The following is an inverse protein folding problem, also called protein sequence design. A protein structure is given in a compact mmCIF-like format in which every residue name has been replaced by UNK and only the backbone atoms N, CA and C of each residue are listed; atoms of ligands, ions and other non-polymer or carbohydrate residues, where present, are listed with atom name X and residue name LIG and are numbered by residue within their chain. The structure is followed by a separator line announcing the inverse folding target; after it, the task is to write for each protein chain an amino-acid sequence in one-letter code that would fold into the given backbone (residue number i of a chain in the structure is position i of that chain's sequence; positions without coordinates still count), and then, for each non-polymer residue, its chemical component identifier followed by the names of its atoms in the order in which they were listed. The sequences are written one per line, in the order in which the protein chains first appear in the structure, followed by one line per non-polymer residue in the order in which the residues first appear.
data_IF_748210016190
#
_entry.id   IF_748210016190
#
_cell.length_a   1.000
_cell.length_b   1.000
_cell.length_c   1.000
_cell.angle_alpha   90.00
_cell.angle_beta   90.00
_cell.angle_gamma   90.00
#
_symmetry.space_group_name_H-M   'P 1'
#
loop_
_entity.id
_entity.type
_entity.pdbx_description
1 polymer ?
#
# COMPACT_ATOMS: atom_id res chain seq x y z
N UNK A 1 -20.65 -0.27 -20.32
CA UNK A 1 -19.96 -0.23 -19.52
C UNK A 1 -19.05 -0.57 -19.75
N UNK A 2 -18.45 0.86 -20.47
CA UNK A 2 -17.37 0.60 -21.63
C UNK A 2 -15.62 0.08 -21.05
N UNK A 3 -14.62 -0.55 -21.76
CA UNK A 3 -13.73 -0.60 -21.27
C UNK A 3 -12.58 1.12 -21.45
N UNK A 4 -11.85 0.69 -20.03
CA UNK A 4 -11.37 1.84 -19.49
C UNK A 4 -9.99 1.47 -19.95
N UNK A 5 -9.40 1.95 -21.26
CA UNK A 5 -8.55 1.24 -21.51
C UNK A 5 -7.03 0.97 -20.42
N UNK A 6 -6.51 0.10 -20.84
CA UNK A 6 -5.26 -0.45 -20.12
C UNK A 6 -4.56 1.15 -20.47
N UNK A 7 -3.50 1.77 -19.69
CA UNK A 7 -2.96 2.97 -19.71
C UNK A 7 -1.53 2.07 -20.10
N UNK A 8 -1.03 2.69 -21.29
CA UNK A 8 0.43 1.76 -21.87
C UNK A 8 1.79 2.20 -20.87
N UNK A 9 1.65 3.07 -20.20
CA UNK A 9 2.16 3.44 -19.32
C UNK A 9 1.46 4.03 -17.96
N UNK A 10 2.19 3.63 -16.66
CA UNK A 10 1.52 4.61 -15.80
C UNK A 10 2.84 5.00 -14.88
N UNK A 11 2.75 6.18 -14.76
CA UNK A 11 3.85 7.29 -13.97
C UNK A 11 3.85 6.26 -12.89
N UNK A 12 5.15 6.02 -12.62
CA UNK A 12 5.69 5.10 -11.18
C UNK A 12 6.80 6.02 -10.66
N UNK A 13 7.17 6.53 -9.06
CA UNK A 13 7.72 7.51 -8.93
C UNK A 13 8.77 5.82 -8.12
N UNK A 14 9.76 5.78 -8.48
CA UNK A 14 10.76 4.73 -8.53
C UNK A 14 12.49 5.14 -7.69
N UNK A 15 12.64 4.89 -6.64
CA UNK A 15 13.97 4.78 -5.95
C UNK A 15 15.02 4.21 -7.86
N UNK A 16 15.88 5.48 -7.58
CA UNK A 16 17.11 5.17 -8.66
C UNK A 16 18.16 4.26 -8.32
N UNK A 17 17.82 3.10 -9.42
CA UNK A 17 18.51 2.19 -9.12
C UNK A 17 20.80 2.47 -9.05
N UNK A 18 21.47 1.96 -8.89
CA UNK A 18 22.97 2.17 -8.85
C UNK A 18 23.38 1.47 -9.92
N UNK A 19 24.07 2.17 -10.80
CA UNK A 19 24.77 2.18 -12.05
C UNK A 19 25.74 1.21 -11.82
N UNK A 20 25.80 0.09 -12.65
CA UNK A 20 26.47 -0.83 -13.05
C UNK A 20 28.09 -0.28 -12.88
N UNK A 21 28.79 -0.88 -11.80
CA UNK A 21 29.76 -0.16 -10.76
C UNK A 21 29.90 1.49 -10.62
N UNK A 22 29.22 1.84 -10.36
CA UNK A 22 29.58 3.09 -9.90
C UNK A 22 28.63 3.23 -8.57
N UNK A 23 28.34 4.44 -7.75
CA UNK A 23 27.73 4.86 -6.72
C UNK A 23 26.59 5.84 -7.13
N UNK A 24 25.78 5.85 -6.34
CA UNK A 24 24.90 6.93 -6.24
C UNK A 24 25.45 8.42 -5.74
N UNK A 25 25.15 9.31 -5.92
CA UNK A 25 25.65 10.44 -5.50
C UNK A 25 24.76 11.01 -4.14
N UNK A 26 25.13 11.71 -2.92
CA UNK A 26 24.37 12.08 -2.20
C UNK A 26 22.45 12.33 -2.16
N UNK A 27 22.46 12.99 -3.19
CA UNK A 27 20.93 13.58 -3.35
C UNK A 27 20.20 12.83 -3.90
N UNK A 28 20.66 11.70 -4.63
CA UNK A 28 20.08 10.39 -5.01
C UNK A 28 19.65 9.43 -4.05
N UNK A 29 20.65 9.19 -3.40
CA UNK A 29 20.86 8.76 -1.75
C UNK A 29 19.59 9.12 -0.80
N UNK A 30 19.21 10.39 -1.00
CA UNK A 30 18.75 11.43 -0.07
C UNK A 30 17.30 10.69 -1.10
N UNK A 31 17.28 11.21 -2.06
CA UNK A 31 15.71 11.31 -2.69
C UNK A 31 15.32 9.73 -2.74
N UNK A 32 16.25 8.92 -2.56
CA UNK A 32 15.82 7.25 -2.65
C UNK A 32 15.13 7.19 -1.01
N UNK A 33 15.79 7.28 -0.11
CA UNK A 33 15.85 7.31 1.41
C UNK A 33 14.12 8.18 1.89
N UNK A 34 13.76 9.14 0.73
CA UNK A 34 12.59 9.69 0.98
C UNK A 34 11.36 8.85 0.57
N UNK A 35 11.70 8.21 -0.71
CA UNK A 35 10.71 7.43 -1.67
C UNK A 35 10.52 5.96 -0.76
N UNK A 36 11.02 5.56 -0.27
CA UNK A 36 11.45 4.57 0.55
C UNK A 36 11.19 4.84 1.75
N UNK A 37 11.13 5.75 2.86
CA UNK A 37 10.02 5.75 3.41
C UNK A 37 8.60 6.10 3.62
N UNK A 38 8.25 7.18 2.36
CA UNK A 38 6.75 7.27 2.05
C UNK A 38 6.59 6.20 1.38
N UNK A 39 7.10 4.63 0.54
CA UNK A 39 6.62 3.49 0.68
C UNK A 39 6.39 2.78 1.51
N UNK A 40 6.77 3.08 2.70
CA UNK A 40 6.57 1.98 4.11
C UNK A 40 5.38 2.34 4.25
N UNK A 41 4.36 3.11 4.20
CA UNK A 41 3.13 3.72 4.50
C UNK A 41 2.05 2.65 3.53
N UNK A 42 2.07 2.46 2.61
CA UNK A 42 1.30 1.95 2.22
C UNK A 42 1.86 0.59 1.90
N UNK A 43 3.17 -0.24 2.40
CA UNK A 43 3.18 -1.28 2.77
C UNK A 43 2.48 -1.95 3.99
N UNK A 44 2.43 -1.09 4.93
CA UNK A 44 1.96 -0.77 6.19
C UNK A 44 0.70 -1.26 6.09
N UNK A 45 -0.24 0.08 5.46
CA UNK A 45 -1.46 -0.40 4.94
C UNK A 45 -2.06 -1.76 4.70
N UNK A 46 -1.37 -2.19 3.05
CA UNK A 46 -1.58 -3.23 2.58
C UNK A 46 -1.18 -4.38 3.69
N UNK A 47 -0.39 -4.73 4.71
CA UNK A 47 -0.08 -5.29 5.82
C UNK A 47 -1.24 -5.38 5.98
N UNK A 48 -1.92 -4.83 6.92
CA UNK A 48 -3.17 -4.53 7.73
C UNK A 48 -4.17 -5.06 6.75
N UNK A 49 -5.09 -4.84 5.60
CA UNK A 49 -5.78 -5.07 4.82
C UNK A 49 -5.22 -7.01 4.39
N UNK A 50 -3.95 -7.12 4.25
CA UNK A 50 -3.47 -8.45 3.94
C UNK A 50 -3.87 -9.84 4.86
N UNK A 51 -4.00 -8.67 6.41
CA UNK A 51 -4.56 -9.64 7.56
C UNK A 51 -5.68 -9.88 7.94
N UNK A 52 -6.45 -8.95 7.67
CA UNK A 52 -7.86 -9.58 7.52
C UNK A 52 -8.26 -10.05 7.00
N UNK A 53 -7.66 -9.94 5.44
CA UNK A 53 -7.86 -10.62 4.32
C UNK A 53 -7.85 -12.03 4.69
N UNK A 54 -6.79 -12.48 5.34
CA UNK A 54 -6.34 -14.14 5.76
C UNK A 54 -7.29 -14.14 6.83
N UNK A 55 -7.77 -13.58 7.59
CA UNK A 55 -8.85 -13.86 8.56
C UNK A 55 -10.41 -14.07 8.14
N UNK A 56 -10.50 -13.55 7.16
CA UNK A 56 -11.32 -13.86 6.41
C UNK A 56 -11.74 -14.81 5.70
N UNK A 57 -10.40 -15.43 5.06
CA UNK A 57 -10.25 -16.58 4.17
C UNK A 57 -10.17 -17.91 4.85
N UNK A 58 -9.71 -17.61 6.44
CA UNK A 58 -10.04 -18.55 7.56
C UNK A 58 -11.70 -19.31 8.18
N UNK A 59 -12.01 -17.89 7.74
CA UNK A 59 -13.51 -18.05 8.90
C UNK A 59 -14.75 -18.12 7.75
N UNK A 60 -14.51 -18.02 6.37
CA UNK A 60 -15.66 -18.00 5.04
C UNK A 60 -15.11 -19.13 3.99
N UNK A 61 -15.96 -19.64 3.79
CA UNK A 61 -15.81 -20.33 2.39
C UNK A 61 -15.97 -19.29 1.90
N UNK A 62 -15.30 -19.16 0.40
CA UNK A 62 -14.51 -18.58 -0.81
C UNK A 62 -15.82 -18.76 -1.81
N UNK A 63 -16.65 -17.28 -1.96
CA UNK A 63 -17.44 -17.58 -3.06
C UNK A 63 -17.62 -16.01 -3.78
N UNK A 64 -17.60 -15.97 -5.08
CA UNK A 64 -17.88 -14.92 -5.20
C UNK A 64 -18.97 -13.92 -5.16
N UNK A 65 -19.63 -13.98 -4.60
CA UNK A 65 -20.81 -13.37 -4.17
C UNK A 65 -20.28 -12.65 -3.16
N UNK A 66 -19.37 -13.23 -1.98
CA UNK A 66 -18.76 -12.72 -0.58
C UNK A 66 -17.58 -11.61 -1.29
N UNK A 67 -16.79 -11.79 -2.27
CA UNK A 67 -15.60 -10.98 -2.60
C UNK A 67 -15.68 -9.55 -2.49
N UNK A 68 -17.01 -9.12 -2.81
CA UNK A 68 -16.91 -7.32 -2.59
C UNK A 68 -17.33 -7.25 -1.39
N UNK A 69 -18.14 -7.57 -0.32
CA UNK A 69 -18.05 -7.43 0.75
C UNK A 69 -16.97 -7.12 1.61
N UNK A 70 -16.23 -8.64 1.37
CA UNK A 70 -15.33 -9.17 1.93
C UNK A 70 -13.61 -7.68 2.10
N UNK A 71 -13.90 -8.00 0.42
CA UNK A 71 -12.99 -6.77 0.52
C UNK A 71 -13.13 -5.71 1.23
N UNK A 72 -14.45 -4.84 0.78
CA UNK A 72 -15.64 -3.43 1.62
C UNK A 72 -15.19 -3.07 2.81
N UNK A 73 -15.50 -4.76 3.26
CA UNK A 73 -15.15 -4.67 4.66
C UNK A 73 -13.88 -4.75 5.31
N UNK A 74 -13.00 -5.27 4.78
CA UNK A 74 -11.24 -5.47 5.14
C UNK A 74 -10.97 -4.14 4.72
N UNK A 75 -11.22 -3.03 3.54
CA UNK A 75 -10.42 -1.63 3.54
C UNK A 75 -11.12 -1.07 5.13
N UNK A 76 -12.69 -0.76 5.20
CA UNK A 76 -13.61 -0.26 6.04
C UNK A 76 -12.66 -0.59 7.52
N UNK A 77 -12.74 -1.58 8.07
CA UNK A 77 -11.88 -2.15 8.90
C UNK A 77 -10.51 -1.97 8.77
N UNK A 78 -9.81 -1.24 7.80
CA UNK A 78 -8.06 -1.07 7.93
C UNK A 78 -8.60 0.49 8.60
N UNK A 79 -9.03 1.39 7.79
CA UNK A 79 -9.09 2.82 7.71
C UNK A 79 -10.05 2.92 8.88
N UNK A 80 -10.93 2.23 10.28
CA UNK A 80 -11.41 2.50 11.11
C UNK A 80 -9.95 2.16 12.32
N UNK A 81 -9.04 1.04 11.76
CA UNK A 81 -7.88 0.69 12.53
C UNK A 81 -6.69 1.62 12.74
N UNK A 82 -6.71 2.67 11.36
CA UNK A 82 -5.89 3.77 11.17
C UNK A 82 -6.16 5.09 12.34
N UNK A 83 -7.49 5.13 12.32
CA UNK A 83 -8.30 5.95 13.73
C UNK A 83 -7.97 5.70 14.91
N UNK A 84 -7.29 4.83 15.09
CA UNK A 84 -6.59 4.24 16.62
C UNK A 84 -5.54 3.78 16.43
N UNK A 85 -4.61 3.75 15.83
CA UNK A 85 -3.95 2.95 15.68
C UNK A 85 -2.58 3.45 14.31
N UNK A 86 -2.23 4.97 14.14
CA UNK A 86 -1.33 5.11 12.91
C UNK A 86 -0.51 4.84 12.51
N UNK A 87 -0.03 4.93 11.34
CA UNK A 87 1.17 3.56 10.44
C UNK A 87 2.26 4.53 11.10
N UNK A 88 2.47 6.01 11.05
CA UNK A 88 3.21 6.92 11.69
C UNK A 88 3.03 7.53 12.99
N UNK A 89 4.24 8.21 13.41
CA UNK A 89 3.37 8.83 15.15
C UNK A 89 2.79 10.12 14.58
N UNK A 90 3.46 10.62 12.90
CA UNK A 90 3.39 11.67 13.04
C UNK A 90 2.01 12.28 12.15
N UNK A 91 1.48 11.16 11.78
CA UNK A 91 -0.01 10.96 11.42
C UNK A 91 -1.30 11.03 11.98
N UNK A 92 -0.78 10.87 13.54
CA UNK A 92 -1.90 11.02 14.95
C UNK A 92 -3.20 11.96 14.40
N UNK A 93 -2.60 13.17 14.06
CA UNK A 93 -3.87 13.91 13.63
C UNK A 93 -4.33 14.12 12.71
N UNK A 94 -3.79 13.23 11.40
CA UNK A 94 -4.31 13.24 10.20
C UNK A 94 -5.58 12.16 9.38
N UNK A 95 -6.16 11.36 11.04
CA UNK A 95 -6.94 10.01 10.86
C UNK A 95 -7.93 9.85 11.78
#
# INVERSE_FOLDING_TARGET
MGYIGIAHSLRGIHPKRRPVHGVLDAHDMDRNHDISSDRVVVENFFGRVCTLWKISLATYTWGEKNYNTIQRTTFALTNFHLSLMPLRAEDEGFY
#
